data_IF_137424238758
#
_entry.id   IF_137424238758
#
_cell.length_a   1.000
_cell.length_b   1.000
_cell.length_c   1.000
_cell.angle_alpha   90.00
_cell.angle_beta   90.00
_cell.angle_gamma   90.00
#
_symmetry.space_group_name_H-M   'P 1'
#
loop_
_entity.id
_entity.type
_entity.pdbx_description
1 polymer ?
#
# COMPACT_ATOMS: atom_id res chain seq x y z
N UNK A 1 29.35 11.06 -0.27
CA UNK A 1 27.90 10.79 -0.66
C UNK A 1 27.56 9.96 -0.09
N UNK A 2 26.79 10.32 1.46
CA UNK A 2 25.94 8.78 1.79
C UNK A 2 25.07 8.25 1.33
N UNK A 3 24.57 7.17 0.37
CA UNK A 3 23.85 6.42 -0.39
C UNK A 3 22.72 6.01 1.00
N UNK A 4 21.45 6.60 1.24
CA UNK A 4 20.49 6.57 1.78
C UNK A 4 19.44 5.72 1.35
N UNK A 5 19.09 4.14 1.63
CA UNK A 5 18.73 3.58 1.66
C UNK A 5 16.94 3.58 1.75
N UNK A 6 16.04 3.28 1.19
CA UNK A 6 14.34 3.36 1.55
C UNK A 6 14.14 1.76 1.60
N UNK A 7 14.02 1.21 3.33
CA UNK A 7 13.80 0.00 3.28
C UNK A 7 12.26 0.30 3.27
N UNK A 8 11.19 0.82 3.20
CA UNK A 8 10.18 0.77 3.39
C UNK A 8 9.42 2.35 3.08
N UNK A 9 7.95 2.64 2.94
CA UNK A 9 7.30 3.80 2.87
C UNK A 9 5.55 3.74 3.02
N UNK A 10 5.10 4.57 3.74
CA UNK A 10 3.31 4.76 4.63
C UNK A 10 2.97 4.74 2.85
N UNK A 11 1.82 3.78 2.66
CA UNK A 11 0.85 4.05 1.80
C UNK A 11 -0.39 4.69 2.47
N UNK A 12 -0.73 6.02 2.14
CA UNK A 12 -2.11 6.28 2.74
C UNK A 12 -2.98 6.70 1.44
N UNK A 13 -4.26 6.58 1.57
CA UNK A 13 -5.59 7.12 0.52
C UNK A 13 -6.98 7.48 1.22
N UNK A 14 -7.57 7.86 0.95
CA UNK A 14 -9.00 8.26 1.40
C UNK A 14 -9.87 8.02 0.49
N UNK A 15 -10.72 7.04 0.67
CA UNK A 15 -11.80 7.02 0.15
C UNK A 15 -13.59 6.79 0.30
N UNK A 16 -14.44 6.42 -0.44
CA UNK A 16 -15.59 6.64 0.32
C UNK A 16 -16.02 5.46 0.90
N UNK A 17 -15.18 4.33 1.17
CA UNK A 17 -15.57 3.50 1.68
C UNK A 17 -14.58 3.09 3.15
N UNK A 18 -13.70 4.38 3.14
CA UNK A 18 -12.75 4.08 4.52
C UNK A 18 -11.21 4.76 3.99
N UNK A 19 -10.44 4.87 5.12
CA UNK A 19 -9.02 4.88 4.66
C UNK A 19 -8.07 3.77 4.74
N UNK A 20 -7.12 4.17 4.01
CA UNK A 20 -6.03 3.31 3.90
C UNK A 20 -5.05 4.07 4.34
N UNK A 21 -4.10 3.32 5.30
CA UNK A 21 -3.03 3.33 6.06
C UNK A 21 -1.87 2.24 6.18
N UNK A 22 -1.23 1.94 5.18
CA UNK A 22 -0.14 0.87 5.19
C UNK A 22 1.21 1.27 4.92
N UNK A 23 1.95 0.27 5.74
CA UNK A 23 3.56 0.16 5.58
C UNK A 23 4.45 -0.66 4.48
N UNK A 24 4.69 0.04 3.33
CA UNK A 24 4.97 -1.47 2.62
C UNK A 24 6.76 -0.96 2.42
N UNK A 25 7.01 -2.70 1.97
CA UNK A 25 8.69 -2.65 0.94
C UNK A 25 8.37 -2.09 -0.56
N UNK A 26 7.57 -2.85 -1.25
CA UNK A 26 7.06 -2.96 -2.57
C UNK A 26 5.87 -2.38 -2.87
N UNK A 27 5.68 -1.79 -3.48
CA UNK A 27 4.42 -1.50 -5.05
C UNK A 27 4.53 -1.77 -6.16
N UNK A 28 3.34 -2.78 -6.83
CA UNK A 28 3.75 -2.96 -8.57
C UNK A 28 2.00 -3.02 -8.66
N UNK A 29 2.24 -2.87 -10.27
CA UNK A 29 0.70 -2.90 -11.06
C UNK A 29 0.54 -4.11 -11.76
N UNK A 30 -0.55 -4.79 -11.44
CA UNK A 30 -0.55 -6.14 -12.41
C UNK A 30 -2.03 -6.08 -12.79
N UNK A 31 -2.84 -6.55 -13.94
CA UNK A 31 -4.64 -6.62 -14.30
C UNK A 31 -4.93 -5.80 -13.36
N UNK A 32 -4.99 -4.76 -13.75
CA UNK A 32 -5.54 -3.61 -13.22
C UNK A 32 -5.81 -3.42 -11.89
N UNK A 33 -4.83 -3.88 -11.11
CA UNK A 33 -4.77 -3.62 -9.43
C UNK A 33 -3.22 -3.20 -9.21
N UNK A 34 -3.66 -2.83 -8.28
CA UNK A 34 -1.77 -2.27 -7.53
C UNK A 34 -1.69 -3.13 -6.60
N UNK A 35 -0.57 -3.77 -6.06
CA UNK A 35 -0.29 -4.72 -5.38
C UNK A 35 0.75 -4.00 -4.40
N UNK A 36 0.66 -4.61 -3.17
CA UNK A 36 1.47 -3.97 -2.42
C UNK A 36 2.17 -5.62 -1.15
N UNK A 37 3.25 -5.12 -1.06
CA UNK A 37 4.24 -5.99 0.13
C UNK A 37 4.03 -5.20 1.26
N UNK A 38 3.26 -5.72 2.01
CA UNK A 38 2.33 -5.10 3.40
C UNK A 38 3.31 -5.61 5.14
N UNK A 39 4.38 -4.47 5.29
CA UNK A 39 5.09 -4.62 6.61
C UNK A 39 3.72 -4.51 7.85
N UNK A 40 3.17 -3.66 7.72
CA UNK A 40 2.48 -2.92 8.61
C UNK A 40 0.90 -2.88 7.82
N UNK A 41 -0.19 -3.03 8.90
CA UNK A 41 -2.06 -2.26 8.45
C UNK A 41 -1.64 -1.47 10.00
N UNK A 42 -1.77 0.08 9.51
CA UNK A 42 -2.19 0.97 10.20
C UNK A 42 -3.76 1.39 10.35
N UNK A 43 -4.42 0.83 9.47
CA UNK A 43 -5.51 1.52 9.18
C UNK A 43 -6.18 0.42 9.95
N UNK A 44 -7.32 0.68 10.96
CA UNK A 44 -8.39 0.12 11.20
C UNK A 44 -9.65 -0.75 10.35
N UNK A 45 -9.82 0.22 9.50
CA UNK A 45 -10.44 -0.33 7.77
C UNK A 45 -9.57 -1.32 6.90
N UNK A 46 -9.93 -2.32 6.44
CA UNK A 46 -9.14 -2.92 5.97
C UNK A 46 -9.98 -3.19 4.12
N UNK A 47 -11.35 -2.60 3.91
CA UNK A 47 -12.30 -2.68 3.22
C UNK A 47 -11.47 -2.77 1.76
N UNK A 48 -10.59 -2.30 0.82
CA UNK A 48 -9.86 -2.74 -0.57
C UNK A 48 -8.81 -3.62 -0.51
N UNK A 49 -8.40 -3.80 0.61
CA UNK A 49 -7.36 -4.87 0.52
C UNK A 49 -7.36 -6.14 0.63
N UNK A 50 -7.74 -6.76 -0.85
CA UNK A 50 -7.52 -8.21 -1.34
C UNK A 50 -6.40 -8.78 -0.82
N UNK A 51 -6.50 -9.87 0.40
CA UNK A 51 -5.57 -10.67 0.71
C UNK A 51 -5.26 -11.67 -0.61
N UNK A 52 -3.77 -11.52 -1.33
CA UNK A 52 -3.33 -12.46 -2.38
C UNK A 52 -2.57 -13.89 -1.68
N UNK A 53 -2.64 -14.87 -2.53
CA UNK A 53 -1.49 -15.98 -2.06
C UNK A 53 -0.57 -15.80 -1.76
N UNK A 54 0.30 -14.65 -2.37
CA UNK A 54 1.32 -14.68 -1.73
C UNK A 54 1.52 -13.94 0.27
N UNK A 55 2.57 -14.75 0.70
CA UNK A 55 2.57 -14.00 2.05
C UNK A 55 2.64 -12.66 1.89
N UNK A 56 2.13 -11.77 2.84
CA UNK A 56 2.23 -10.39 2.96
C UNK A 56 1.84 -8.90 1.74
N UNK A 57 1.43 -10.16 0.62
CA UNK A 57 0.76 -9.70 -0.67
C UNK A 57 -0.50 -9.62 -0.49
N UNK A 58 -0.76 -7.97 -0.60
CA UNK A 58 -2.03 -7.47 -0.79
C UNK A 58 -2.10 -6.41 -1.80
N UNK A 59 -3.43 -6.50 -2.31
CA UNK A 59 -3.95 -6.01 -3.95
C UNK A 59 -4.92 -5.21 -2.95
N UNK A 60 -5.16 -4.34 -4.43
CA UNK A 60 -6.35 -3.19 -4.67
C UNK A 60 -6.48 -2.87 -5.71
N UNK A 61 -8.05 -3.33 -6.02
CA UNK A 61 -8.72 -2.89 -7.41
C UNK A 61 -8.75 -1.40 -8.02
N UNK A 62 -8.09 -0.89 -9.45
CA UNK A 62 -8.04 0.48 -10.00
C UNK A 62 -9.38 1.60 -9.52
N UNK A 63 -10.46 0.36 -9.81
CA UNK A 63 -11.76 1.28 -9.45
C UNK A 63 -11.97 1.99 -8.38
N UNK A 64 -11.10 1.33 -7.30
CA UNK A 64 -11.34 1.12 -5.68
C UNK A 64 -10.52 2.97 -5.27
N UNK A 65 -9.37 3.26 -6.25
CA UNK A 65 -7.85 3.47 -6.37
C UNK A 65 -8.03 5.35 -6.52
N UNK A 66 -8.15 6.18 -4.96
CA UNK A 66 -8.14 7.21 -4.76
C UNK A 66 -6.42 7.76 -4.71
N UNK A 67 -6.23 9.13 -5.70
CA UNK A 67 -4.55 9.21 -5.01
C UNK A 67 -3.94 8.87 -3.77
N UNK A 68 -2.96 7.62 -3.96
CA UNK A 68 -1.88 7.16 -3.52
C UNK A 68 -1.00 8.33 -2.65
N UNK A 69 -0.74 8.39 -2.06
CA UNK A 69 0.43 9.50 -1.48
C UNK A 69 1.45 8.77 -0.58
N UNK A 70 2.44 8.90 -1.25
CA UNK A 70 3.65 8.24 -0.31
C UNK A 70 4.49 8.76 0.79
N UNK A 71 4.78 8.56 1.51
CA UNK A 71 5.94 9.28 2.73
C UNK A 71 6.98 8.19 2.84
N UNK A 72 8.20 9.15 2.97
CA UNK A 72 9.17 8.47 2.83
C UNK A 72 9.87 8.85 4.04
N UNK A 73 10.72 8.25 5.06
CA UNK A 73 11.10 8.19 6.31
C UNK A 73 12.83 7.92 5.94
N UNK A 74 13.12 8.84 6.26
CA UNK A 74 15.08 9.15 6.24
C UNK A 74 15.52 8.97 7.62
#
# INVERSE_FOLDING_TARGET
MTTETINSFQVYGQGTQGNLNILVDKMWIDKKRVYFRVLKILSNQRTYLRKENQSNVYSIHEKYLFSIRTRLYF
#
